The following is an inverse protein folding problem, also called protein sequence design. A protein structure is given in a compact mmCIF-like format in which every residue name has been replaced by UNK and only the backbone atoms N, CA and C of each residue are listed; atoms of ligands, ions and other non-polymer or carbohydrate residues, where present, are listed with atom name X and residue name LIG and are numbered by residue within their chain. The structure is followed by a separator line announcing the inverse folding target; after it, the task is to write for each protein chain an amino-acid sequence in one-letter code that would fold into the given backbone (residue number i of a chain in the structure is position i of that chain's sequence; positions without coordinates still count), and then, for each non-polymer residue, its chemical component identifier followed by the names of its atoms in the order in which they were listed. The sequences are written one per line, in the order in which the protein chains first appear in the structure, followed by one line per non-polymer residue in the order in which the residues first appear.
data_IF_506404428428
#
_entry.id   IF_506404428428
#
_cell.length_a   1.000
_cell.length_b   1.000
_cell.length_c   1.000
_cell.angle_alpha   90.00
_cell.angle_beta   90.00
_cell.angle_gamma   90.00
#
_symmetry.space_group_name_H-M   'P 1'
#
loop_
_entity.id
_entity.type
_entity.pdbx_description
1 polymer ?
#
# COMPACT_ATOMS: atom_id res chain seq x y z
N UNK A 1 -6.30 10.78 5.46
CA UNK A 1 -6.18 9.09 4.94
C UNK A 1 -5.32 8.27 5.64
N UNK A 2 -5.70 6.80 5.69
CA UNK A 2 -4.72 5.48 6.08
C UNK A 2 -4.69 4.90 4.73
N UNK A 3 -2.99 5.09 4.83
CA UNK A 3 -2.17 4.29 3.85
C UNK A 3 -1.43 3.23 4.41
N UNK A 4 -1.91 1.71 3.78
CA UNK A 4 -1.17 0.46 3.81
C UNK A 4 -0.37 0.52 2.75
N UNK A 5 1.00 0.20 2.94
CA UNK A 5 2.02 -0.01 1.75
C UNK A 5 2.69 -1.30 2.20
N UNK A 6 3.06 -2.36 1.05
CA UNK A 6 3.70 -3.31 1.65
C UNK A 6 3.82 -3.86 0.00
N UNK A 7 4.78 -4.99 -0.01
CA UNK A 7 4.83 -6.01 -1.44
C UNK A 7 4.16 -7.61 -1.02
N UNK A 8 3.94 -7.82 -2.12
CA UNK A 8 3.44 -9.50 -1.85
C UNK A 8 2.28 -9.86 -1.38
N UNK A 9 2.45 -10.69 -0.35
CA UNK A 9 1.18 -11.10 0.67
C UNK A 9 1.04 -9.85 1.54
N UNK A 10 2.09 -9.15 2.32
CA UNK A 10 1.75 -8.29 3.07
C UNK A 10 0.92 -6.88 2.28
N UNK A 11 1.29 -6.60 0.98
CA UNK A 11 0.71 -5.52 -0.06
C UNK A 11 -0.61 -6.11 -0.18
N UNK A 12 -0.81 -7.60 -0.39
CA UNK A 12 -2.51 -7.54 -0.90
C UNK A 12 -3.08 -7.44 0.60
N UNK A 13 -2.74 -8.39 1.76
CA UNK A 13 -3.35 -7.89 3.24
C UNK A 13 -3.96 -6.44 3.15
N UNK A 14 -3.08 -5.45 3.06
CA UNK A 14 -3.50 -4.01 2.80
C UNK A 14 -4.27 -3.32 2.08
N UNK A 15 -4.79 -4.19 0.80
CA UNK A 15 -5.51 -3.92 0.19
C UNK A 15 -6.73 -4.63 0.54
N UNK A 16 -7.24 -5.90 0.52
CA UNK A 16 -8.14 -6.75 1.27
C UNK A 16 -8.53 -5.74 2.47
N UNK A 17 -8.32 -5.35 3.52
CA UNK A 17 -8.40 -4.36 4.35
C UNK A 17 -9.23 -3.14 4.15
N UNK A 18 -8.13 -2.16 3.11
CA UNK A 18 -8.94 -1.08 2.74
C UNK A 18 -10.07 -1.54 1.63
N UNK A 19 -10.60 -2.17 1.07
CA UNK A 19 -11.62 -2.60 -0.02
C UNK A 19 -12.33 -2.92 1.03
N UNK A 20 -12.61 -3.11 2.13
CA UNK A 20 -13.66 -3.56 3.44
C UNK A 20 -14.34 -2.40 3.86
N UNK A 21 -13.56 -1.44 4.32
CA UNK A 21 -13.68 -0.07 4.49
C UNK A 21 -15.41 0.55 4.27
N UNK A 22 -14.91 0.50 3.27
CA UNK A 22 -16.22 1.36 2.79
C UNK A 22 -18.19 0.39 2.69
N UNK A 23 -18.00 -1.17 2.25
CA UNK A 23 -19.18 -1.55 2.48
C UNK A 23 -19.12 -1.61 4.02
N UNK A 24 -18.46 -1.77 4.82
CA UNK A 24 -18.52 -1.91 6.60
C UNK A 24 -18.66 -1.16 6.68
N UNK A 25 -18.29 -0.06 6.96
CA UNK A 25 -18.47 1.36 7.67
C UNK A 25 -18.96 2.56 7.21
N UNK A 26 -19.49 2.34 5.98
CA UNK A 26 -20.69 3.42 4.50
C UNK A 26 -19.07 4.76 4.75
N UNK A 27 -17.96 4.57 4.61
CA UNK A 27 -16.72 5.13 4.49
C UNK A 27 -16.57 5.63 2.96
N UNK A 28 -15.59 6.84 2.56
CA UNK A 28 -15.63 7.40 1.04
C UNK A 28 -14.60 5.89 0.93
N UNK A 29 -14.23 4.95 -0.88
CA UNK A 29 -13.19 4.61 -0.81
C UNK A 29 -11.86 5.38 -1.18
N UNK A 30 -11.69 6.69 -0.88
CA UNK A 30 -10.56 7.13 -0.47
C UNK A 30 -10.24 7.53 0.94
N UNK A 31 -10.28 7.07 1.84
CA UNK A 31 -10.08 7.13 3.47
C UNK A 31 -9.54 6.28 3.54
N UNK A 32 -9.33 5.21 3.11
CA UNK A 32 -8.13 4.31 3.57
C UNK A 32 -7.95 3.61 2.40
N UNK A 33 -6.33 3.35 1.98
CA UNK A 33 -6.18 3.03 0.46
C UNK A 33 -4.65 1.72 0.84
N UNK A 34 -5.29 0.89 0.31
CA UNK A 34 -4.18 0.09 0.10
C UNK A 34 -3.22 0.01 -1.29
N UNK A 35 -1.57 -0.05 -0.87
CA UNK A 35 -1.19 0.28 -1.96
C UNK A 35 0.21 -1.26 -2.27
N UNK A 36 0.05 -1.79 -3.22
CA UNK A 36 0.92 -2.92 -3.47
C UNK A 36 1.84 -2.54 -4.89
N UNK A 37 3.08 -3.22 -4.21
CA UNK A 37 4.78 -2.64 -4.78
C UNK A 37 4.26 -3.64 -6.40
N UNK A 38 4.00 -3.43 -7.14
CA UNK A 38 4.24 -4.02 -8.77
C UNK A 38 2.79 -3.35 -9.32
N UNK A 39 1.75 -2.45 -8.27
CA UNK A 39 0.48 -2.40 -8.66
C UNK A 39 -0.52 -3.21 -8.90
N UNK A 40 -1.41 -3.21 -9.76
CA UNK A 40 -2.71 -3.86 -9.46
C UNK A 40 -2.14 -5.67 -10.51
N UNK A 41 -1.60 -5.72 -10.98
CA UNK A 41 -0.85 -6.67 -11.35
C UNK A 41 -0.02 -7.63 -10.16
N UNK A 42 0.19 -7.17 -9.48
CA UNK A 42 0.66 -7.69 -8.06
C UNK A 42 -0.43 -8.35 -7.14
N UNK A 43 -1.19 -7.93 -7.57
CA UNK A 43 -2.49 -7.80 -6.71
C UNK A 43 -3.06 -9.69 -6.76
N UNK A 44 -2.79 -10.37 -8.31
CA UNK A 44 -3.09 -11.95 -8.44
C UNK A 44 -1.38 -13.06 -8.77
N UNK A 45 -0.51 -11.92 -9.70
CA UNK A 45 0.82 -12.71 -10.24
C UNK A 45 1.72 -11.86 -9.29
N UNK A 46 3.09 -12.58 -8.47
CA UNK A 46 4.50 -12.14 -8.46
C UNK A 46 4.97 -11.25 -9.71
N UNK A 47 5.35 -10.05 -8.98
CA UNK A 47 6.41 -8.72 -10.16
C UNK A 47 7.35 -9.08 -9.24
N UNK A 48 8.42 -9.42 -10.08
CA UNK A 48 9.62 -9.62 -9.70
C UNK A 48 10.04 -8.22 -9.78
N UNK A 49 11.08 -7.69 -8.55
CA UNK A 49 11.79 -6.72 -8.14
C UNK A 49 11.33 -5.86 -7.95
N UNK A 50 9.61 -5.80 -7.72
CA UNK A 50 8.76 -5.20 -7.24
C UNK A 50 8.91 -4.42 -5.88
N UNK A 51 9.67 -4.86 -5.04
CA UNK A 51 9.53 -4.74 -3.33
C UNK A 51 11.12 -4.36 -3.52
N UNK A 52 12.02 -4.40 -4.21
CA UNK A 52 13.49 -3.90 -4.43
C UNK A 52 13.84 -2.14 -4.46
N UNK A 53 12.70 -1.80 -5.23
CA UNK A 53 12.74 0.23 -5.58
C UNK A 53 11.86 0.65 -4.48
N UNK A 54 13.27 1.33 -3.39
CA UNK A 54 12.43 2.24 -2.32
C UNK A 54 11.90 3.24 -2.80
N UNK A 55 12.37 4.05 -3.90
CA UNK A 55 11.46 5.16 -4.21
C UNK A 55 9.90 4.92 -4.54
N UNK A 56 9.41 3.98 -4.99
CA UNK A 56 8.50 3.65 -5.68
C UNK A 56 7.25 3.88 -4.91
N UNK A 57 7.12 3.60 -3.48
CA UNK A 57 6.13 3.83 -2.70
C UNK A 57 5.76 5.39 -2.42
N UNK A 58 7.15 6.12 -2.33
CA UNK A 58 6.77 7.82 -1.88
C UNK A 58 6.17 8.24 -3.56
N UNK A 59 6.27 7.86 -4.65
CA UNK A 59 5.57 8.06 -5.84
C UNK A 59 4.97 8.17 -5.52
N UNK A 60 3.71 7.17 -5.24
CA UNK A 60 2.99 6.38 -5.16
C UNK A 60 2.12 7.26 -4.49
N UNK A 61 2.52 7.44 -2.85
CA UNK A 61 1.89 8.44 -2.06
C UNK A 61 2.19 9.69 -2.77
N UNK A 62 2.49 10.25 -3.30
CA UNK A 62 2.71 11.78 -3.76
C UNK A 62 1.77 11.93 -4.86
N UNK A 63 1.54 10.97 -5.46
CA UNK A 63 0.69 10.80 -6.79
C UNK A 63 -1.16 10.89 -5.99
N UNK A 64 -1.16 10.49 -4.69
CA UNK A 64 -2.12 10.58 -3.77
C UNK A 64 -2.26 12.11 -3.06
N UNK A 65 -1.63 13.07 -3.48
CA UNK A 65 -1.26 14.11 -2.75
C UNK A 65 -0.99 13.89 -1.53
N UNK A 66 -0.62 12.83 -0.78
CA UNK A 66 -0.27 12.78 0.56
C UNK A 66 0.17 13.89 1.63
N UNK A 67 -0.03 14.64 3.07
CA UNK A 67 0.30 15.38 3.53
C UNK A 67 0.02 15.12 5.01
N UNK A 68 0.55 15.88 5.85
CA UNK A 68 0.35 15.27 7.15
C UNK A 68 -0.24 15.67 8.24
N UNK A 69 -1.41 14.81 7.57
CA UNK A 69 -2.90 14.59 8.46
C UNK A 69 -3.52 13.30 7.52
N UNK A 70 -2.49 12.78 6.87
CA UNK A 70 -2.35 11.31 6.56
C UNK A 70 -1.67 10.40 7.58
N UNK A 71 -2.08 9.08 7.89
CA UNK A 71 -0.81 8.32 7.98
C UNK A 71 -0.62 7.02 7.41
N UNK A 72 0.59 7.20 7.49
CA UNK A 72 1.41 5.64 6.66
C UNK A 72 1.77 4.65 7.74
N UNK A 73 1.25 2.96 7.08
CA UNK A 73 1.58 2.10 7.94
C UNK A 73 1.78 0.86 6.84
N UNK A 74 3.33 0.66 7.20
CA UNK A 74 4.45 0.24 6.35
C UNK A 74 4.17 -1.41 7.13
N UNK A 75 4.03 -2.35 5.96
CA UNK A 75 3.34 -3.71 6.24
C UNK A 75 4.46 -4.78 5.29
N UNK A 76 5.56 -4.97 6.35
CA UNK A 76 6.65 -6.24 5.67
C UNK A 76 7.28 -6.98 6.56
N UNK A 77 6.65 -8.11 6.52
CA UNK A 77 7.29 -9.24 7.81
C UNK A 77 8.14 -9.10 8.00
N UNK A 78 9.33 -8.98 6.86
CA UNK A 78 10.79 -8.95 7.32
C UNK A 78 11.89 -7.64 7.76
N UNK A 79 10.59 -6.74 7.90
CA UNK A 79 10.96 -5.19 8.58
C UNK A 79 12.43 -4.78 7.54
N UNK A 80 12.62 -5.58 6.87
CA UNK A 80 13.63 -4.82 5.71
C UNK A 80 13.69 -4.95 4.08
N UNK A 81 12.32 -4.73 4.02
CA UNK A 81 11.59 -4.12 2.65
C UNK A 81 12.04 -3.15 2.10
N UNK A 82 12.43 -2.84 0.85
CA UNK A 82 13.30 -0.98 0.43
C UNK A 82 11.85 -0.64 -0.17
N UNK A 83 10.68 -0.87 -0.34
CA UNK A 83 9.56 -0.36 -1.05
C UNK A 83 8.58 -0.14 0.43
N UNK A 84 8.97 -0.59 1.36
CA UNK A 84 8.08 -0.03 2.49
C UNK A 84 9.02 0.79 3.84
N UNK A 85 10.57 0.41 3.29
CA UNK A 85 11.04 1.43 3.91
C UNK A 85 11.60 2.82 3.76
N UNK A 86 11.55 3.07 2.05
CA UNK A 86 12.18 4.12 1.53
C UNK A 86 11.02 5.52 1.08
#
# INVERSE_FOLDING_TARGET
RIFYIGAGTSGRLGVLDASEIPPTFGMPNTLVVGLIAGGDTALRNPVESAEDDPKKAWEELKAHNINSNDTVVGIAASGTTPYVIG
#
